data_IF_335894184389
#
_entry.id   IF_335894184389
#
_cell.length_a   1.000
_cell.length_b   1.000
_cell.length_c   1.000
_cell.angle_alpha   90.00
_cell.angle_beta   90.00
_cell.angle_gamma   90.00
#
_symmetry.space_group_name_H-M   'P 1'
#
loop_
_entity.id
_entity.type
_entity.pdbx_description
1 polymer ?
#
# COMPACT_ATOMS: atom_id res chain seq x y z
N UNK A 1 -21.12 -37.22 53.51
CA UNK A 1 -21.74 -36.12 54.99
C UNK A 1 -20.70 -36.00 56.47
N UNK A 2 -20.15 -35.14 57.20
CA UNK A 2 -19.85 -33.50 56.28
C UNK A 2 -18.65 -33.28 57.70
N UNK A 3 -17.96 -32.37 57.59
CA UNK A 3 -18.31 -30.75 57.77
C UNK A 3 -17.24 -29.77 58.40
N UNK A 4 -16.74 -28.38 57.17
CA UNK A 4 -16.78 -27.17 57.57
C UNK A 4 -16.22 -26.74 58.53
N UNK A 5 -15.63 -25.66 58.08
CA UNK A 5 -15.33 -24.18 58.68
C UNK A 5 -15.06 -23.14 57.69
N UNK A 6 -15.45 -22.30 57.31
CA UNK A 6 -14.86 -20.97 56.81
C UNK A 6 -15.71 -20.26 55.81
N UNK A 7 -16.88 -19.58 56.51
CA UNK A 7 -17.50 -18.49 55.68
C UNK A 7 -17.29 -17.12 55.70
N UNK A 8 -18.16 -16.56 55.16
CA UNK A 8 -18.11 -14.83 54.87
C UNK A 8 -17.28 -14.41 53.92
N UNK A 9 -18.08 -13.88 52.66
CA UNK A 9 -18.67 -12.61 52.24
C UNK A 9 -18.26 -11.74 52.00
N UNK A 10 -18.94 -10.99 50.77
CA UNK A 10 -18.66 -9.53 50.18
C UNK A 10 -17.81 -9.96 49.09
N UNK A 11 -18.26 -9.74 47.62
CA UNK A 11 -19.09 -8.79 47.14
C UNK A 11 -18.96 -7.66 47.14
N UNK A 12 -18.25 -7.06 45.86
CA UNK A 12 -17.75 -5.66 45.42
C UNK A 12 -18.00 -6.05 43.98
N UNK A 13 -18.97 -5.34 42.75
CA UNK A 13 -19.04 -5.26 41.61
C UNK A 13 -18.88 -3.49 41.25
N UNK A 14 -17.42 -2.78 41.43
CA UNK A 14 -17.38 -1.66 41.28
C UNK A 14 -17.82 -1.36 40.01
N UNK A 15 -18.20 -1.47 38.89
CA UNK A 15 -18.63 -0.06 38.31
C UNK A 15 -18.68 0.86 38.12
N UNK A 16 -17.79 2.26 37.63
CA UNK A 16 -17.90 3.70 38.04
C UNK A 16 -18.32 3.87 35.89
N UNK A 17 -19.52 3.94 35.89
CA UNK A 17 -20.40 4.83 35.25
C UNK A 17 -20.32 6.39 35.94
N UNK A 18 -19.78 7.72 35.27
CA UNK A 18 -20.36 8.36 34.97
C UNK A 18 -18.98 9.38 34.52
N UNK A 19 -19.56 10.20 33.42
CA UNK A 19 -19.67 12.12 33.37
C UNK A 19 -18.96 12.39 32.01
N UNK A 20 -19.86 12.61 30.99
CA UNK A 20 -20.16 13.87 31.19
C UNK A 20 -19.29 14.38 29.84
N UNK A 21 -19.81 14.93 28.61
CA UNK A 21 -19.64 16.22 27.52
C UNK A 21 -19.44 15.87 26.69
N UNK A 22 -20.33 16.41 25.23
CA UNK A 22 -20.79 16.88 24.72
C UNK A 22 -19.27 17.89 23.81
N UNK A 23 -19.39 17.16 22.66
CA UNK A 23 -18.19 17.66 22.14
C UNK A 23 -18.05 17.58 20.05
N UNK A 24 -19.18 18.20 19.74
CA UNK A 24 -19.30 18.08 18.07
C UNK A 24 -18.19 19.24 17.70
N UNK A 25 -17.24 18.91 17.28
CA UNK A 25 -16.27 19.72 16.89
C UNK A 25 -17.13 19.83 15.28
N UNK A 26 -17.51 20.64 14.87
CA UNK A 26 -17.96 21.17 13.15
C UNK A 26 -16.16 21.34 12.80
N UNK A 27 -15.61 21.24 11.45
CA UNK A 27 -14.53 21.72 11.24
C UNK A 27 -14.97 23.24 11.12
N UNK A 28 -13.69 24.07 11.55
CA UNK A 28 -13.23 25.39 11.81
C UNK A 28 -13.27 26.15 10.42
N UNK A 29 -14.16 26.74 10.22
CA UNK A 29 -14.73 27.74 8.94
C UNK A 29 -14.40 28.97 9.67
N UNK A 30 -13.22 29.54 9.47
CA UNK A 30 -12.17 30.77 9.77
C UNK A 30 -12.22 31.07 8.42
N UNK A 31 -13.39 32.07 8.07
CA UNK A 31 -13.47 33.51 8.56
C UNK A 31 -12.38 34.32 7.60
N UNK A 32 -12.85 34.80 6.40
CA UNK A 32 -12.66 36.29 6.06
C UNK A 32 -11.39 36.79 6.13
N UNK A 33 -11.57 37.87 5.67
CA UNK A 33 -11.53 39.18 5.12
C UNK A 33 -10.00 40.20 4.60
N UNK A 34 -9.81 40.91 4.04
CA UNK A 34 -8.80 41.93 2.74
C UNK A 34 -8.94 41.91 1.64
N UNK A 35 -9.91 42.86 1.18
CA UNK A 35 -10.14 43.87 0.86
C UNK A 35 -8.97 44.24 -0.48
N UNK A 36 -9.85 44.98 -1.72
CA UNK A 36 -9.50 46.00 -2.19
C UNK A 36 -9.58 46.06 -3.85
N UNK A 37 -10.38 46.68 -4.97
CA UNK A 37 -10.35 47.97 -5.57
C UNK A 37 -9.46 47.31 -7.04
N UNK A 38 -10.25 47.25 -7.81
CA UNK A 38 -9.80 47.78 -9.44
C UNK A 38 -11.15 47.98 -10.81
N UNK A 39 -11.59 48.73 -10.63
CA UNK A 39 -12.48 49.59 -11.39
C UNK A 39 -11.42 50.11 -12.94
N UNK A 40 -11.79 49.21 -14.23
CA UNK A 40 -11.82 49.76 -15.39
C UNK A 40 -10.98 49.34 -16.69
N UNK A 41 -11.93 48.95 -17.46
CA UNK A 41 -11.70 48.53 -19.16
C UNK A 41 -12.16 47.87 -19.85
N UNK A 42 -13.65 48.57 -19.95
CA UNK A 42 -13.91 48.21 -21.27
C UNK A 42 -13.52 48.79 -22.22
N UNK A 43 -13.37 47.39 -23.47
CA UNK A 43 -13.56 48.14 -25.03
C UNK A 43 -12.65 46.92 -25.56
N UNK A 44 -13.90 46.57 -26.64
CA UNK A 44 -14.07 46.26 -28.41
C UNK A 44 -13.95 45.07 -28.57
N UNK A 45 -14.91 44.70 -29.08
CA UNK A 45 -15.03 43.24 -30.20
C UNK A 45 -14.52 43.53 -31.50
N UNK A 46 -14.23 42.34 -31.47
CA UNK A 46 -14.23 41.98 -33.37
C UNK A 46 -14.20 40.52 -33.86
N UNK A 47 -15.04 40.86 -34.42
CA UNK A 47 -16.03 39.60 -35.16
C UNK A 47 -15.21 38.52 -36.40
N UNK A 48 -15.62 37.30 -36.67
CA UNK A 48 -15.18 36.97 -37.46
C UNK A 48 -14.61 35.59 -37.62
N UNK A 49 -14.66 34.65 -37.89
CA UNK A 49 -15.24 33.96 -39.29
C UNK A 49 -15.89 32.86 -38.64
N UNK A 50 -16.44 32.21 -40.11
CA UNK A 50 -17.24 31.06 -40.13
C UNK A 50 -16.61 29.66 -40.59
N UNK A 51 -17.45 29.17 -40.19
CA UNK A 51 -17.29 27.41 -40.64
C UNK A 51 -16.68 27.18 -41.91
N UNK A 52 -15.87 25.91 -41.73
CA UNK A 52 -16.15 25.05 -42.61
C UNK A 52 -16.39 23.56 -42.43
N UNK A 53 -17.01 22.53 -42.46
CA UNK A 53 -17.42 21.42 -41.80
C UNK A 53 -16.16 20.12 -42.58
N UNK A 54 -16.39 19.04 -42.21
CA UNK A 54 -14.98 18.05 -42.07
C UNK A 54 -15.35 17.19 -43.24
N UNK A 55 -14.27 16.03 -43.10
CA UNK A 55 -14.36 15.16 -43.26
C UNK A 55 -13.48 14.05 -43.34
N UNK A 56 -13.02 12.75 -43.28
CA UNK A 56 -11.96 11.86 -42.74
C UNK A 56 -10.91 12.18 -44.28
N UNK A 57 -9.64 12.15 -42.85
CA UNK A 57 -8.35 11.43 -44.12
C UNK A 57 -8.21 10.84 -43.01
N UNK A 58 -8.03 9.13 -42.95
CA UNK A 58 -7.09 7.63 -42.55
C UNK A 58 -6.10 8.23 -41.65
N UNK A 59 -6.13 8.13 -40.53
CA UNK A 59 -5.45 7.68 -39.09
C UNK A 59 -5.34 6.04 -39.09
N UNK A 60 -5.11 5.02 -39.95
CA UNK A 60 -4.91 4.11 -39.43
C UNK A 60 -3.50 4.13 -39.30
N UNK A 61 -3.29 4.41 -38.07
CA UNK A 61 -1.55 4.89 -37.71
C UNK A 61 -1.65 4.28 -36.06
N UNK A 62 -2.08 3.46 -35.45
CA UNK A 62 -2.00 3.91 -33.85
C UNK A 62 -1.01 2.99 -33.42
N UNK A 63 -0.22 2.94 -33.70
CA UNK A 63 1.60 2.79 -32.71
C UNK A 63 1.40 3.37 -31.82
N UNK A 64 0.57 3.25 -30.51
CA UNK A 64 0.88 3.76 -29.42
C UNK A 64 0.24 2.79 -28.13
N UNK A 65 1.35 1.56 -28.37
CA UNK A 65 0.44 0.57 -27.46
C UNK A 65 1.27 -0.37 -27.42
N UNK A 66 2.43 0.00 -27.39
CA UNK A 66 4.03 -0.76 -26.91
C UNK A 66 4.02 -1.62 -26.01
N UNK A 67 3.52 -1.18 -24.52
CA UNK A 67 3.43 -2.29 -23.29
C UNK A 67 2.64 -2.40 -23.09
N UNK A 68 1.28 -1.44 -22.76
CA UNK A 68 -0.16 -2.11 -22.26
C UNK A 68 -1.17 -2.83 -23.42
N UNK A 69 -0.99 -3.40 -24.66
CA UNK A 69 -1.29 -3.78 -25.56
C UNK A 69 -0.65 -5.03 -25.07
N UNK A 70 0.77 -5.37 -24.93
CA UNK A 70 1.52 -6.48 -25.21
C UNK A 70 1.01 -7.52 -23.75
N UNK A 71 0.93 -6.23 -22.43
CA UNK A 71 0.64 -6.82 -21.38
C UNK A 71 -0.93 -7.88 -21.27
N UNK A 72 -1.99 -6.76 -22.11
CA UNK A 72 -3.17 -7.17 -22.06
C UNK A 72 -3.48 -8.73 -22.91
N UNK A 73 -2.43 -8.83 -23.75
CA UNK A 73 -2.09 -9.89 -24.23
C UNK A 73 -2.12 -11.25 -24.08
N UNK A 74 -0.71 -11.08 -23.07
CA UNK A 74 -0.24 -12.31 -22.23
C UNK A 74 -1.29 -12.22 -21.47
N UNK A 75 -2.15 -11.15 -20.49
CA UNK A 75 -2.74 -11.53 -19.64
C UNK A 75 -4.21 -12.76 -20.40
N UNK A 76 -4.46 -12.59 -21.48
CA UNK A 76 -5.54 -12.93 -22.38
C UNK A 76 -5.28 -14.40 -22.33
N UNK A 77 -4.01 -14.37 -22.93
CA UNK A 77 -3.30 -15.87 -23.11
C UNK A 77 -3.33 -16.77 -22.04
N UNK A 78 -3.11 -16.11 -20.28
CA UNK A 78 -2.78 -16.63 -19.54
C UNK A 78 -4.29 -17.22 -19.26
N UNK A 79 -5.30 -16.21 -19.12
CA UNK A 79 -6.97 -16.47 -19.23
C UNK A 79 -8.29 -16.60 -20.25
N UNK A 80 -7.32 -17.44 -21.04
CA UNK A 80 -8.18 -17.66 -22.45
C UNK A 80 -8.83 -19.13 -22.17
N UNK A 81 -8.68 -20.19 -21.34
CA UNK A 81 -9.26 -20.98 -20.98
C UNK A 81 -10.03 -20.87 -19.63
N UNK A 82 -9.58 -19.52 -18.91
CA UNK A 82 -10.54 -19.65 -17.61
C UNK A 82 -11.93 -19.09 -17.79
N UNK A 83 -13.09 -19.25 -16.80
CA UNK A 83 -14.09 -18.63 -16.50
C UNK A 83 -13.76 -16.97 -15.51
N UNK A 84 -15.01 -16.41 -15.75
CA UNK A 84 -14.36 -14.75 -15.16
C UNK A 84 -14.84 -15.30 -13.39
N UNK A 85 -15.29 -16.49 -13.32
CA UNK A 85 -15.10 -16.48 -11.49
C UNK A 85 -13.85 -17.55 -11.39
N UNK A 86 -13.08 -18.19 -11.98
CA UNK A 86 -11.78 -18.41 -12.00
C UNK A 86 -10.49 -17.61 -12.24
N UNK A 87 -10.94 -16.52 -13.24
CA UNK A 87 -9.97 -15.25 -13.36
C UNK A 87 -10.33 -14.36 -11.53
N UNK A 88 -11.21 -14.42 -10.98
CA UNK A 88 -11.68 -13.70 -9.88
C UNK A 88 -10.76 -14.87 -8.87
N UNK A 89 -11.09 -15.49 -8.49
CA UNK A 89 -10.28 -16.49 -8.12
C UNK A 89 -8.75 -16.21 -7.55
N UNK A 90 -8.34 -15.94 -9.10
CA UNK A 90 -6.54 -16.16 -9.15
C UNK A 90 -5.99 -15.39 -8.90
N UNK A 91 -7.28 -13.73 -9.04
CA UNK A 91 -6.88 -12.18 -8.58
C UNK A 91 -6.97 -12.64 -7.33
N UNK A 92 -7.97 -12.55 -6.91
CA UNK A 92 -8.09 -13.10 -5.21
C UNK A 92 -6.92 -13.72 -4.13
N UNK A 93 -6.25 -14.80 -4.72
CA UNK A 93 -5.52 -15.53 -4.30
C UNK A 93 -4.23 -14.79 -4.19
N UNK A 94 -4.18 -14.29 -5.88
CA UNK A 94 -2.64 -13.27 -5.44
C UNK A 94 -2.71 -12.13 -4.66
N UNK A 95 -4.04 -11.34 -4.16
CA UNK A 95 -3.62 -10.38 -3.41
C UNK A 95 -3.60 -11.17 -2.04
N UNK A 96 -3.79 -12.39 -1.68
CA UNK A 96 -4.23 -13.27 -0.60
C UNK A 96 -2.06 -13.20 0.05
N UNK A 97 -1.69 -13.61 -1.39
CA UNK A 97 -0.06 -13.58 -1.14
C UNK A 97 0.75 -12.67 -0.71
N UNK A 98 0.14 -11.09 -1.22
CA UNK A 98 0.68 -9.72 -1.38
C UNK A 98 0.44 -9.24 0.31
N UNK A 99 -0.86 -9.95 1.21
CA UNK A 99 -0.86 -9.64 2.46
C UNK A 99 -0.62 -10.31 3.36
N UNK A 100 0.08 -11.75 3.24
CA UNK A 100 1.33 -12.74 3.21
C UNK A 100 2.74 -12.09 2.86
N UNK A 101 3.07 -11.83 2.08
CA UNK A 101 4.02 -11.01 2.09
C UNK A 101 4.55 -10.04 2.85
N UNK A 102 3.36 -8.76 2.84
CA UNK A 102 3.29 -7.79 4.21
C UNK A 102 3.24 -8.24 5.72
N UNK A 103 3.18 -9.58 6.07
CA UNK A 103 2.73 -10.04 7.24
C UNK A 103 4.49 -10.56 7.55
N UNK A 104 4.94 -11.32 6.50
CA UNK A 104 5.89 -11.74 6.32
C UNK A 104 6.99 -10.83 6.85
N UNK A 105 6.95 -9.67 6.26
CA UNK A 105 8.12 -8.53 6.05
C UNK A 105 7.83 -7.84 7.38
N UNK A 106 7.02 -7.44 7.84
CA UNK A 106 6.75 -7.09 8.93
C UNK A 106 7.34 -8.07 10.02
N UNK A 107 7.44 -9.54 10.41
CA UNK A 107 7.71 -9.93 10.97
C UNK A 107 9.10 -10.51 10.64
N UNK A 108 9.77 -9.79 9.74
CA UNK A 108 11.27 -9.72 9.60
C UNK A 108 11.84 -8.64 9.90
N UNK A 109 11.12 -7.40 9.93
CA UNK A 109 11.34 -6.22 10.85
C UNK A 109 11.68 -6.54 12.28
N UNK A 110 10.59 -7.02 13.18
CA UNK A 110 10.47 -7.48 14.39
C UNK A 110 12.00 -8.41 14.43
N UNK A 111 12.30 -9.22 13.38
CA UNK A 111 13.54 -10.34 14.03
C UNK A 111 14.89 -9.13 14.22
N UNK A 112 14.98 -8.06 12.78
CA UNK A 112 15.85 -7.41 12.69
C UNK A 112 16.30 -6.30 13.86
N UNK A 113 14.91 -6.13 14.56
CA UNK A 113 14.36 -5.18 15.81
C UNK A 113 15.46 -5.67 16.93
N UNK A 114 15.34 -7.23 17.17
CA UNK A 114 16.08 -7.96 17.86
C UNK A 114 17.55 -8.93 18.29
N UNK A 115 17.73 -7.87 16.68
CA UNK A 115 19.35 -8.78 16.64
C UNK A 115 20.18 -7.40 17.26
N UNK A 116 21.06 -7.82 18.03
CA UNK A 116 22.32 -7.37 18.74
C UNK A 116 23.16 -6.69 18.08
N UNK A 117 22.97 -4.34 18.17
CA UNK A 117 23.75 -3.83 17.54
C UNK A 117 24.88 -4.04 18.11
N UNK A 118 25.95 -3.42 16.92
CA UNK A 118 27.69 -3.58 17.46
C UNK A 118 28.10 -2.48 16.52
N UNK A 119 29.54 -2.62 16.58
CA UNK A 119 29.64 -1.17 15.43
C UNK A 119 29.66 -1.34 14.59
N UNK A 120 29.93 -3.17 13.94
CA UNK A 120 30.61 -3.83 13.04
C UNK A 120 28.70 -3.92 11.68
N UNK A 121 27.78 -4.13 12.68
CA UNK A 121 26.82 -4.54 12.07
C UNK A 121 25.68 -3.22 12.34
N UNK A 122 25.69 -2.28 12.94
CA UNK A 122 24.38 -1.15 13.24
C UNK A 122 24.09 -0.66 12.18
N UNK A 123 25.46 0.18 11.51
CA UNK A 123 24.56 0.47 9.72
C UNK A 123 24.01 -0.47 9.17
N UNK A 124 24.34 -1.87 9.13
CA UNK A 124 23.76 -2.99 8.10
C UNK A 124 21.86 -2.58 8.64
N UNK A 125 22.22 -3.04 9.79
CA UNK A 125 20.72 -3.21 10.88
C UNK A 125 19.92 -1.89 10.64
N UNK A 126 20.51 -0.67 10.56
CA UNK A 126 19.76 0.44 10.52
C UNK A 126 18.96 0.56 8.96
N UNK A 127 20.21 0.39 7.79
CA UNK A 127 19.65 0.00 6.63
C UNK A 127 19.05 -0.94 6.26
N UNK A 128 18.56 -2.00 6.74
CA UNK A 128 17.62 -3.58 6.27
C UNK A 128 16.63 -2.42 7.11
N UNK A 129 16.44 -2.31 8.49
CA UNK A 129 15.24 -1.90 9.23
C UNK A 129 14.75 -0.60 8.24
N UNK A 130 14.92 0.13 8.06
CA UNK A 130 14.50 1.58 6.94
C UNK A 130 13.86 1.06 5.63
N UNK A 131 14.96 0.10 5.34
CA UNK A 131 14.30 -0.83 4.00
C UNK A 131 12.81 -1.68 4.28
N UNK A 132 12.82 -1.80 5.32
CA UNK A 132 11.60 -3.10 5.53
C UNK A 132 10.38 -2.04 5.98
N UNK A 133 10.60 -1.14 6.36
CA UNK A 133 9.58 -0.09 6.66
C UNK A 133 9.26 0.08 4.93
N UNK A 134 10.17 1.03 4.44
CA UNK A 134 9.39 0.98 2.98
C UNK A 134 8.99 0.23 2.32
N UNK A 135 9.26 -1.33 2.39
CA UNK A 135 8.76 -1.77 1.84
C UNK A 135 7.10 -2.79 1.99
N UNK A 136 6.98 -2.63 3.64
CA UNK A 136 6.00 -2.96 4.47
C UNK A 136 5.07 -1.63 3.90
N UNK A 137 5.05 -0.38 3.91
CA UNK A 137 4.12 0.81 3.72
C UNK A 137 3.78 0.89 2.22
N UNK A 138 4.97 0.91 0.72
CA UNK A 138 4.52 0.06 -0.09
C UNK A 138 3.37 -1.20 -0.53
N UNK A 139 3.90 -2.03 0.50
CA UNK A 139 3.25 -3.13 -0.08
C UNK A 139 1.74 -2.69 0.61
N UNK A 140 1.33 -2.36 1.96
CA UNK A 140 -0.12 -1.73 2.21
C UNK A 140 -0.71 -1.08 1.32
N UNK A 141 0.34 0.23 0.99
CA UNK A 141 -0.44 0.59 -0.07
C UNK A 141 -1.01 0.18 -1.17
N UNK A 142 -0.55 -0.63 -1.27
CA UNK A 142 -0.61 -1.37 -2.73
C UNK A 142 -2.10 -2.08 -3.03
N UNK A 143 -1.69 -2.90 -1.45
CA UNK A 143 -3.16 -4.00 -1.52
C UNK A 143 -4.42 -3.14 -1.20
N UNK A 144 -4.27 -1.67 -0.50
CA UNK A 144 -5.60 -0.85 -0.24
C UNK A 144 -5.75 -0.25 -1.42
N UNK A 145 -4.95 0.37 -2.20
CA UNK A 145 -5.13 1.76 -3.03
C UNK A 145 -4.96 0.92 -4.63
N UNK A 146 -4.28 0.00 -4.75
CA UNK A 146 -3.23 0.26 -6.32
C UNK A 146 -3.82 -1.03 -7.28
N UNK A 147 -3.87 -2.24 -5.86
CA UNK A 147 -4.09 -3.90 -6.70
C UNK A 147 -5.30 -3.96 -7.32
N UNK A 148 -6.63 -3.43 -7.17
CA UNK A 148 -7.75 -3.39 -8.21
C UNK A 148 -7.88 -2.64 -9.06
N UNK A 149 -7.03 -1.70 -9.30
CA UNK A 149 -6.81 -0.64 -10.72
C UNK A 149 -6.03 -1.24 -11.81
N UNK A 150 -4.91 -2.46 -11.33
CA UNK A 150 -3.88 -3.00 -12.15
C UNK A 150 -4.66 -4.51 -12.22
N UNK A 151 -4.40 -4.95 -13.85
CA UNK A 151 -3.82 -6.30 -14.27
C UNK A 151 -3.54 -6.97 -13.58
N UNK A 152 -4.16 -8.68 -13.72
CA UNK A 152 -3.39 -9.59 -12.91
C UNK A 152 -1.76 -9.91 -13.41
N UNK A 153 -1.51 -9.18 -14.56
CA UNK A 153 0.08 -9.64 -14.48
C UNK A 153 0.67 -8.49 -14.21
N UNK A 154 0.19 -7.34 -14.24
CA UNK A 154 1.52 -5.80 -13.04
C UNK A 154 0.75 -6.07 -11.86
N UNK A 155 -0.14 -7.13 -11.29
CA UNK A 155 -0.06 -7.70 -9.77
C UNK A 155 0.89 -8.46 -9.46
N UNK A 156 0.86 -9.39 -10.56
CA UNK A 156 2.11 -10.50 -10.24
C UNK A 156 3.65 -9.75 -10.27
N UNK A 157 3.71 -8.94 -11.09
CA UNK A 157 4.98 -8.44 -11.41
C UNK A 157 5.45 -7.63 -10.25
N UNK A 158 4.82 -6.99 -9.62
CA UNK A 158 4.52 -5.81 -8.77
C UNK A 158 4.80 -6.53 -7.35
N UNK A 159 4.64 -7.80 -7.03
CA UNK A 159 4.22 -9.42 -6.42
C UNK A 159 5.58 -9.54 -5.97
N UNK A 160 6.27 -9.85 -7.23
CA UNK A 160 8.03 -10.44 -7.47
C UNK A 160 8.79 -9.53 -7.31
N UNK A 161 8.32 -8.26 -7.69
CA UNK A 161 9.29 -7.37 -7.16
C UNK A 161 9.77 -6.94 -5.84
N UNK A 162 8.58 -7.47 -4.68
CA UNK A 162 7.96 -6.95 -3.47
C UNK A 162 9.11 -8.45 -3.06
N UNK A 163 8.73 -9.39 -3.53
CA UNK A 163 9.50 -10.63 -2.94
C UNK A 163 11.05 -10.24 -3.27
N UNK A 164 11.25 -9.74 -4.08
CA UNK A 164 12.97 -9.68 -4.21
C UNK A 164 13.41 -9.22 -3.64
N UNK A 165 12.62 -7.71 -3.36
CA UNK A 165 13.48 -6.51 -2.12
C UNK A 165 13.58 -7.31 -1.12
N UNK A 166 12.83 -8.07 -0.59
CA UNK A 166 12.38 -8.77 0.91
C UNK A 166 13.90 -9.68 0.80
N UNK A 167 13.97 -10.69 -0.15
CA UNK A 167 14.67 -11.66 0.08
C UNK A 167 16.43 -10.82 -0.10
N UNK A 168 16.53 -9.59 -0.85
CA UNK A 168 17.52 -9.21 -0.81
C UNK A 168 18.07 -8.52 0.65
N UNK A 169 16.78 -8.29 1.23
CA UNK A 169 17.01 -7.39 2.62
C UNK A 169 17.27 -9.02 3.72
N UNK A 170 16.92 -9.78 3.40
CA UNK A 170 17.24 -11.16 4.01
C UNK A 170 18.82 -11.44 4.11
N UNK A 171 19.39 -11.34 2.64
CA UNK A 171 20.90 -11.79 2.43
C UNK A 171 21.80 -10.77 2.80
N UNK A 172 21.38 -9.49 3.38
CA UNK A 172 22.36 -8.65 3.85
C UNK A 172 22.03 -8.66 5.35
N UNK A 173 20.97 -9.23 6.04
CA UNK A 173 21.04 -10.05 7.10
C UNK A 173 21.82 -11.23 7.46
N UNK A 174 21.67 -11.90 6.45
CA UNK A 174 22.65 -12.98 6.31
C UNK A 174 23.83 -12.66 6.30
N UNK A 175 24.63 -11.65 5.86
CA UNK A 175 25.84 -11.57 5.86
C UNK A 175 26.51 -11.17 7.36
N UNK A 176 25.60 -10.69 8.50
CA UNK A 176 25.81 -10.48 10.12
C UNK A 176 26.09 -12.19 10.74
N UNK A 177 25.93 -13.01 10.37
CA UNK A 177 26.16 -14.34 10.35
C UNK A 177 27.49 -14.94 10.47
N UNK A 178 28.32 -15.44 11.36
CA UNK A 178 29.48 -15.73 11.35
C UNK A 178 29.70 -16.21 10.44
N UNK A 179 30.99 -16.49 9.58
CA UNK A 179 31.43 -16.81 8.68
C UNK A 179 32.18 -17.96 9.16
N UNK A 180 31.37 -19.23 9.01
CA UNK A 180 32.33 -20.12 10.17
C UNK A 180 33.74 -20.14 10.19
N UNK A 181 34.43 -20.43 11.07
CA UNK A 181 36.12 -20.50 10.45
C UNK A 181 36.34 -21.78 9.80
N UNK A 182 36.74 -21.27 8.28
CA UNK A 182 37.22 -22.80 7.54
C UNK A 182 38.27 -22.96 8.41
N UNK A 183 38.19 -24.59 9.02
CA UNK A 183 39.20 -25.05 9.66
C UNK A 183 40.02 -25.69 8.74
N UNK A 184 41.53 -24.35 8.80
CA UNK A 184 42.65 -25.16 8.43
C UNK A 184 42.92 -26.52 8.62
#
# INVERSE_FOLDING_TARGET
EPDDLGDDDGGDSDDPDAGGDDGDMEPDDLGDDGGDGGDGGDDTPDAGDSSDGGDAGDSTGGSDGGEEGDIKGLENEIFEDLTDEQKAIRTKELKDRFIELYNVTLAFKEKVDYVKKNSDNMKIITKVSKSLDKLSDMISYYITKTFNTKSYIENKSDFYYCLWVLDRLNELMGTLAPKEPIKK
#
